data_IF_679312022233
#
_entry.id   IF_679312022233
#
_cell.length_a   1.000
_cell.length_b   1.000
_cell.length_c   1.000
_cell.angle_alpha   90.00
_cell.angle_beta   90.00
_cell.angle_gamma   90.00
#
_symmetry.space_group_name_H-M   'P 1'
#
loop_
_entity.id
_entity.type
_entity.pdbx_description
1 polymer ?
#
# COMPACT_ATOMS: atom_id res chain seq x y z
N UNK A 1 -10.92 -8.34 -26.11
CA UNK A 1 -10.73 -7.58 -24.91
C UNK A 1 -9.41 -7.82 -24.60
N UNK A 2 -8.90 -9.51 -24.82
CA UNK A 2 -7.30 -9.94 -24.45
C UNK A 2 -6.22 -9.40 -24.71
N UNK A 3 -5.96 -8.52 -25.95
CA UNK A 3 -5.22 -7.66 -26.08
C UNK A 3 -4.38 -6.42 -25.56
N UNK A 4 -5.53 -6.29 -24.92
CA UNK A 4 -5.27 -5.09 -23.73
C UNK A 4 -4.93 -5.08 -22.78
N UNK A 5 -5.21 -6.16 -22.24
CA UNK A 5 -4.47 -7.02 -20.96
C UNK A 5 -3.25 -7.16 -20.82
N UNK A 6 -2.82 -7.95 -22.02
CA UNK A 6 -1.36 -8.34 -22.43
C UNK A 6 -0.72 -7.04 -22.72
N UNK A 7 -0.98 -6.39 -23.39
CA UNK A 7 -0.17 -4.61 -23.65
C UNK A 7 -0.33 -4.07 -21.94
N UNK A 8 -0.88 -4.38 -20.72
CA UNK A 8 -0.34 -3.29 -19.94
C UNK A 8 0.35 -4.83 -19.10
N UNK A 9 0.20 -5.82 -19.05
CA UNK A 9 1.13 -6.87 -18.43
C UNK A 9 2.90 -6.96 -19.17
N UNK A 10 2.53 -6.65 -20.30
CA UNK A 10 4.09 -6.16 -21.33
C UNK A 10 4.73 -5.04 -20.64
N UNK A 11 4.05 -3.37 -20.63
CA UNK A 11 4.13 -2.78 -19.71
C UNK A 11 4.57 -2.85 -18.23
N UNK A 12 4.30 -3.53 -17.70
CA UNK A 12 4.72 -4.03 -16.31
C UNK A 12 5.51 -4.67 -16.34
N UNK A 13 5.90 -5.58 -17.17
CA UNK A 13 7.16 -6.55 -17.47
C UNK A 13 8.81 -5.55 -17.93
N UNK A 14 8.15 -5.07 -18.77
CA UNK A 14 9.41 -4.55 -19.36
C UNK A 14 9.76 -3.46 -18.47
N UNK A 15 11.01 -2.81 -18.32
CA UNK A 15 11.94 -2.20 -17.86
C UNK A 15 11.83 -0.84 -18.36
N UNK A 16 10.87 0.31 -17.72
CA UNK A 16 11.07 1.68 -18.64
C UNK A 16 12.26 2.45 -18.17
N UNK A 17 12.13 3.15 -19.61
CA UNK A 17 14.00 3.86 -18.93
C UNK A 17 13.51 5.08 -17.77
N UNK A 18 12.54 5.99 -18.05
CA UNK A 18 12.20 6.47 -16.88
C UNK A 18 12.31 5.86 -15.31
N UNK A 19 11.90 4.19 -15.39
CA UNK A 19 11.73 3.97 -14.00
C UNK A 19 13.19 3.97 -12.93
N UNK A 20 13.05 4.52 -11.84
CA UNK A 20 14.15 4.62 -11.16
C UNK A 20 14.63 3.68 -10.29
N UNK A 21 13.94 2.10 -10.22
CA UNK A 21 14.08 0.88 -9.77
C UNK A 21 15.27 0.32 -11.08
N UNK A 22 16.19 -0.34 -10.55
CA UNK A 22 17.60 -1.33 -10.79
C UNK A 22 17.17 -2.55 -11.88
N UNK A 23 15.38 -2.80 -11.19
CA UNK A 23 15.03 -4.44 -11.36
C UNK A 23 13.96 -4.00 -12.57
N UNK A 24 13.32 -5.24 -12.88
CA UNK A 24 11.88 -5.38 -13.29
C UNK A 24 10.67 -5.19 -12.23
N UNK A 25 9.79 -3.91 -13.06
CA UNK A 25 8.96 -3.69 -12.34
C UNK A 25 8.11 -4.41 -11.40
N UNK A 26 7.89 -5.60 -12.08
CA UNK A 26 7.38 -6.82 -11.32
C UNK A 26 8.01 -7.28 -9.99
N UNK A 27 9.34 -7.27 -10.12
CA UNK A 27 9.98 -7.47 -8.62
C UNK A 27 9.85 -6.85 -7.57
N UNK A 28 10.20 -5.55 -8.26
CA UNK A 28 9.98 -4.26 -7.36
C UNK A 28 8.72 -4.08 -6.68
N UNK A 29 7.62 -4.47 -7.41
CA UNK A 29 6.08 -4.21 -6.71
C UNK A 29 5.93 -5.44 -5.77
N UNK A 30 6.26 -6.46 -6.22
CA UNK A 30 6.03 -7.66 -5.30
C UNK A 30 6.86 -7.68 -4.02
N UNK A 31 8.44 -7.28 -4.16
CA UNK A 31 9.02 -7.19 -2.91
C UNK A 31 8.44 -5.94 -2.15
N UNK A 32 8.00 -4.94 -2.32
CA UNK A 32 7.17 -3.75 -1.62
C UNK A 32 5.96 -4.27 -1.46
N UNK A 33 5.31 -5.00 -2.33
CA UNK A 33 3.90 -5.88 -1.66
C UNK A 33 4.12 -6.69 -0.57
N UNK A 34 5.25 -7.71 -0.59
CA UNK A 34 5.56 -8.37 0.89
C UNK A 34 5.99 -7.35 1.83
N UNK A 35 7.10 -6.30 1.57
CA UNK A 35 7.42 -5.46 2.83
C UNK A 35 6.66 -5.10 3.54
N UNK A 36 5.46 -4.38 2.49
CA UNK A 36 4.23 -3.96 3.37
C UNK A 36 2.88 -4.21 3.83
N UNK A 37 3.06 -6.10 3.60
CA UNK A 37 2.54 -7.24 4.32
C UNK A 37 3.07 -7.00 5.60
N UNK A 38 4.11 -7.90 5.62
CA UNK A 38 5.38 -7.04 7.00
C UNK A 38 4.89 -6.12 8.04
N UNK A 39 5.01 -5.26 7.50
CA UNK A 39 5.13 -4.12 8.23
C UNK A 39 3.45 -4.16 8.74
N UNK A 40 2.69 -3.87 8.13
CA UNK A 40 1.10 -4.20 8.62
C UNK A 40 0.68 -5.43 9.71
N UNK A 41 1.57 -6.36 9.39
CA UNK A 41 1.09 -7.43 10.00
C UNK A 41 1.73 -7.49 11.54
N UNK A 42 3.00 -6.28 11.53
CA UNK A 42 3.75 -6.40 13.02
C UNK A 42 3.28 -5.14 13.84
N UNK A 43 2.51 -4.06 12.90
CA UNK A 43 2.03 -3.12 13.73
C UNK A 43 0.38 -3.24 13.92
N UNK A 44 -0.05 -4.30 13.15
CA UNK A 44 -1.16 -4.83 13.80
C UNK A 44 -1.73 -5.76 15.02
N UNK A 45 -0.11 -6.41 15.15
CA UNK A 45 0.07 -7.53 16.05
C UNK A 45 0.46 -6.72 17.15
N UNK A 46 1.17 -6.01 17.11
CA UNK A 46 1.97 -5.09 18.41
C UNK A 46 1.07 -3.98 18.61
N UNK A 47 -0.06 -3.33 18.26
CA UNK A 47 -1.77 -2.46 19.14
C UNK A 47 -2.45 -3.69 19.39
N UNK A 48 -2.76 -4.95 19.00
CA UNK A 48 -3.20 -5.72 19.61
C UNK A 48 -2.85 -6.64 20.90
N UNK A 49 -1.31 -6.59 21.00
CA UNK A 49 -0.65 -7.04 22.15
C UNK A 49 -0.78 -5.45 23.46
N UNK A 50 -0.52 -4.52 22.99
CA UNK A 50 -0.26 -3.18 23.75
C UNK A 50 -2.03 -3.36 24.30
N UNK A 51 -3.03 -3.41 23.55
CA UNK A 51 -4.61 -3.28 24.08
C UNK A 51 -4.42 -4.25 25.10
N UNK A 52 -3.72 -5.28 25.27
CA UNK A 52 -4.48 -6.75 26.44
C UNK A 52 -3.41 -6.36 27.35
N UNK A 53 -2.10 -5.57 27.45
CA UNK A 53 -1.15 -5.54 28.19
C UNK A 53 -2.01 -4.31 28.93
N UNK A 54 -2.33 -3.23 28.18
CA UNK A 54 -3.27 -2.30 29.09
C UNK A 54 -4.06 -2.61 30.04
N UNK A 55 -5.61 -3.78 28.97
CA UNK A 55 -6.27 -3.69 29.71
C UNK A 55 -6.19 -5.36 30.60
N UNK A 56 -5.14 -5.31 31.18
CA UNK A 56 -4.44 -6.53 32.01
C UNK A 56 -5.67 -7.80 31.98
N UNK A 57 -6.00 -8.06 30.77
CA UNK A 57 -6.78 -9.33 30.37
C UNK A 57 -6.13 -10.60 30.48
N UNK A 58 -5.75 -11.06 31.76
CA UNK A 58 -5.05 -12.31 32.02
C UNK A 58 -5.92 -13.71 30.84
N UNK A 59 -6.98 -13.35 30.72
CA UNK A 59 -7.82 -14.46 30.07
C UNK A 59 -7.78 -14.43 28.72
N UNK A 60 -7.76 -12.94 28.01
CA UNK A 60 -7.75 -12.79 26.27
C UNK A 60 -5.76 -13.77 26.56
N UNK A 61 -4.71 -13.79 27.18
CA UNK A 61 -3.46 -14.07 27.19
C UNK A 61 -3.94 -15.60 26.84
N UNK A 62 -4.58 -15.90 27.13
CA UNK A 62 -4.06 -18.06 26.61
C UNK A 62 -4.92 -17.92 25.32
N UNK A 63 -5.46 -17.05 24.63
CA UNK A 63 -5.64 -16.99 23.28
C UNK A 63 -5.03 -16.46 21.93
N UNK A 64 -3.84 -15.54 22.58
CA UNK A 64 -3.09 -14.86 21.72
C UNK A 64 -3.01 -15.92 20.41
N UNK A 65 -2.68 -16.85 20.00
CA UNK A 65 -2.84 -17.55 18.52
C UNK A 65 -4.15 -17.50 18.18
N UNK A 66 -5.31 -17.23 18.65
CA UNK A 66 -6.32 -16.88 17.71
C UNK A 66 -6.26 -15.42 17.24
N UNK A 67 -5.66 -14.64 17.83
CA UNK A 67 -5.31 -12.72 17.67
C UNK A 67 -4.63 -13.06 16.25
N UNK A 68 -3.65 -13.59 16.88
CA UNK A 68 -2.44 -13.89 15.30
C UNK A 68 -3.01 -14.10 13.98
N UNK A 69 -4.07 -15.40 14.15
CA UNK A 69 -4.99 -16.08 12.95
C UNK A 69 -6.66 -15.40 12.79
N UNK A 70 -6.38 -13.95 13.24
CA UNK A 70 -7.98 -13.35 13.14
C UNK A 70 -7.90 -12.58 11.87
N UNK A 71 -9.30 -13.59 11.58
CA UNK A 71 -9.46 -13.22 9.31
C UNK A 71 -9.44 -11.71 9.42
N UNK A 72 -9.79 -11.02 10.61
CA UNK A 72 -9.62 -9.74 10.28
C UNK A 72 -8.15 -8.77 10.17
N UNK A 73 -7.24 -9.23 11.12
CA UNK A 73 -6.16 -8.68 10.80
C UNK A 73 -5.53 -8.95 9.60
N UNK A 74 -5.68 -10.41 8.79
CA UNK A 74 -5.12 -10.86 7.97
C UNK A 74 -5.79 -9.84 6.90
N UNK A 75 -7.01 -9.88 6.69
CA UNK A 75 -7.98 -9.54 5.86
C UNK A 75 -7.55 -7.56 5.78
N UNK A 76 -7.04 -7.13 6.52
CA UNK A 76 -6.31 -6.06 6.82
C UNK A 76 -4.69 -5.48 6.16
N UNK A 77 -4.35 -6.91 6.93
CA UNK A 77 -2.70 -6.99 5.72
C UNK A 77 -2.68 -7.00 4.38
N UNK A 78 -3.44 -8.08 4.09
CA UNK A 78 -3.79 -8.64 2.78
C UNK A 78 -4.74 -6.84 1.76
N UNK A 79 -5.19 -5.92 2.55
CA UNK A 79 -6.47 -5.48 1.76
C UNK A 79 -4.84 -4.27 1.67
N UNK A 80 -4.29 -4.32 2.64
CA UNK A 80 -2.84 -2.87 2.90
C UNK A 80 -1.94 -3.51 1.44
N UNK A 81 -1.51 -4.63 1.75
CA UNK A 81 -0.32 -5.12 0.40
C UNK A 81 -1.24 -4.61 -0.59
N UNK A 82 -2.56 -5.59 -1.19
CA UNK A 82 -2.83 -5.22 -2.29
C UNK A 82 -3.00 -4.04 -2.75
N UNK A 83 -3.50 -2.89 -2.30
CA UNK A 83 -3.33 -1.28 -2.26
C UNK A 83 -2.08 -0.79 -2.39
N UNK A 84 -1.16 -1.53 -1.88
CA UNK A 84 0.40 -0.52 -2.31
C UNK A 84 0.87 -1.00 -3.86
N UNK A 85 0.84 -2.76 -4.06
CA UNK A 85 0.80 -3.42 -5.55
C UNK A 85 0.02 -2.70 -6.41
N UNK A 86 -1.28 -2.15 -6.27
CA UNK A 86 -2.16 -1.54 -7.33
C UNK A 86 -1.46 0.24 -7.48
N UNK A 87 -1.11 0.84 -6.38
CA UNK A 87 -0.90 2.15 -6.81
C UNK A 87 0.79 1.85 -6.86
N UNK A 88 1.53 1.04 -6.81
CA UNK A 88 2.66 1.45 -7.47
C UNK A 88 2.86 0.87 -8.67
N UNK A 89 1.97 -0.24 -9.08
CA UNK A 89 1.69 -0.56 -10.38
C UNK A 89 1.34 0.58 -11.25
N UNK A 90 0.26 0.73 -11.02
CA UNK A 90 -0.89 2.08 -11.88
C UNK A 90 0.80 3.36 -11.63
N UNK A 91 1.41 3.38 -10.79
CA UNK A 91 2.29 4.50 -10.93
C UNK A 91 3.76 4.27 -11.97
N UNK A 92 3.87 2.89 -11.79
CA UNK A 92 5.11 2.50 -12.93
C UNK A 92 4.26 2.67 -14.50
N UNK A 93 3.13 2.26 -14.37
CA UNK A 93 2.27 2.45 -15.44
C UNK A 93 1.82 3.82 -16.23
N UNK A 94 1.71 4.69 -15.42
CA UNK A 94 1.50 6.26 -15.78
C UNK A 94 2.72 7.00 -16.16
N UNK A 95 3.83 6.32 -15.53
CA UNK A 95 5.16 6.97 -16.00
C UNK A 95 5.59 6.20 -17.31
N UNK A 96 5.59 5.37 -17.54
CA UNK A 96 5.69 4.45 -18.78
C UNK A 96 5.00 4.87 -20.21
N UNK A 97 3.84 5.29 -19.59
CA UNK A 97 2.40 6.17 -20.44
C UNK A 97 2.67 7.56 -21.22
N UNK A 98 3.14 8.44 -19.93
CA UNK A 98 2.74 9.97 -20.62
C UNK A 98 5.01 10.14 -20.41
N UNK A 99 5.99 9.40 -20.42
CA UNK A 99 7.23 9.92 -20.12
C UNK A 99 7.68 11.27 -19.25
N UNK A 100 6.87 11.68 -18.36
CA UNK A 100 6.90 13.22 -17.59
C UNK A 100 6.58 12.51 -16.44
N UNK A 101 7.68 12.96 -15.67
CA UNK A 101 7.73 13.15 -14.09
C UNK A 101 7.20 14.24 -13.44
N UNK A 102 5.56 14.27 -13.79
CA UNK A 102 5.13 15.26 -12.98
C UNK A 102 4.14 14.90 -11.71
N UNK A 103 4.20 15.41 -10.58
CA UNK A 103 3.77 15.20 -8.95
C UNK A 103 2.37 15.20 -9.15
N UNK A 104 1.52 15.48 -10.37
CA UNK A 104 0.31 15.58 -10.24
C UNK A 104 -0.11 14.29 -10.75
N UNK A 105 0.81 13.06 -11.40
CA UNK A 105 0.22 11.76 -11.43
C UNK A 105 0.53 11.09 -10.28
N UNK A 106 1.32 11.56 -9.59
CA UNK A 106 0.84 10.59 -8.31
C UNK A 106 -0.07 10.69 -7.24
N UNK A 107 -0.43 11.64 -7.65
CA UNK A 107 -1.92 12.20 -6.93
C UNK A 107 -3.01 10.73 -7.65
N UNK A 108 -2.97 10.91 -8.98
CA UNK A 108 -3.93 10.41 -9.90
C UNK A 108 -3.81 9.02 -9.39
N UNK A 109 -2.53 8.35 -9.73
CA UNK A 109 -2.54 6.87 -9.36
C UNK A 109 -2.98 6.74 -8.16
N UNK A 110 -2.47 7.20 -6.63
CA UNK A 110 -3.18 7.17 -5.21
C UNK A 110 -4.98 7.20 -5.49
N UNK A 111 -5.39 8.35 -6.11
CA UNK A 111 -6.42 8.35 -6.29
C UNK A 111 -7.52 6.71 -6.61
N UNK A 112 -7.11 6.53 -7.90
CA UNK A 112 -7.44 5.50 -8.81
C UNK A 112 -6.88 4.09 -7.89
N UNK A 113 -6.05 4.01 -7.72
CA UNK A 113 -5.72 2.99 -6.51
C UNK A 113 -6.50 2.72 -5.92
N UNK A 114 -6.63 3.40 -4.56
CA UNK A 114 -7.78 3.62 -3.53
C UNK A 114 -8.79 3.49 -4.39
N UNK A 115 -9.88 3.94 -5.03
CA UNK A 115 -11.35 3.78 -5.30
C UNK A 115 -11.14 2.56 -5.75
N UNK A 116 -10.25 1.78 -6.32
CA UNK A 116 -9.98 0.76 -7.41
C UNK A 116 -10.38 -0.74 -5.91
N UNK A 117 -8.97 -0.47 -5.39
CA UNK A 117 -8.89 -1.70 -3.82
C UNK A 117 -10.16 -1.31 -2.93
N UNK A 118 -11.39 0.19 -2.77
CA UNK A 118 -12.12 0.21 -1.87
C UNK A 118 -13.07 -0.47 -2.52
N UNK A 119 -13.18 -0.26 -3.60
CA UNK A 119 -14.52 -1.71 -4.58
C UNK A 119 -14.71 -3.04 -4.24
N UNK A 120 -13.72 -3.35 -3.45
CA UNK A 120 -13.42 -4.49 -3.36
C UNK A 120 -13.93 -5.55 -1.92
N UNK A 121 -14.41 -4.20 -1.22
CA UNK A 121 -14.49 -4.26 0.13
C UNK A 121 -16.07 -4.05 0.95
N UNK A 122 -16.37 -4.64 1.69
CA UNK A 122 -17.81 -4.79 2.08
C UNK A 122 -18.02 -3.12 2.79
N UNK A 123 -19.41 -2.97 3.01
CA UNK A 123 -19.74 -1.76 3.22
C UNK A 123 -19.36 -1.04 4.70
N UNK A 124 -19.64 -2.19 5.48
CA UNK A 124 -19.12 -2.10 7.00
C UNK A 124 -17.82 -1.43 6.96
N UNK A 125 -16.76 -2.07 6.60
CA UNK A 125 -15.53 -1.94 6.39
C UNK A 125 -15.17 -0.75 6.02
N UNK A 126 -15.41 -0.51 4.42
CA UNK A 126 -15.35 0.59 3.72
C UNK A 126 -15.09 1.78 4.24
N UNK A 127 -15.80 2.20 5.42
CA UNK A 127 -15.93 3.43 6.43
C UNK A 127 -14.23 3.73 6.65
N UNK A 128 -13.80 2.51 7.67
CA UNK A 128 -12.53 2.58 8.26
C UNK A 128 -11.61 2.73 7.37
N UNK A 129 -11.58 2.16 6.12
CA UNK A 129 -10.54 1.73 5.69
C UNK A 129 -9.95 3.05 4.43
N UNK A 130 -11.45 3.64 4.37
CA UNK A 130 -11.27 5.01 3.28
C UNK A 130 -10.80 6.34 4.07
N UNK A 131 -10.76 6.09 5.54
CA UNK A 131 -10.09 7.00 6.87
C UNK A 131 -8.89 6.74 6.95
N UNK A 132 -8.38 5.54 6.99
CA UNK A 132 -7.22 5.14 6.90
C UNK A 132 -6.20 5.04 5.59
N UNK A 133 -6.65 5.13 4.34
CA UNK A 133 -6.33 5.80 3.45
C UNK A 133 -5.92 7.41 3.32
N UNK A 134 -7.03 8.28 3.65
CA UNK A 134 -6.88 9.54 3.56
C UNK A 134 -5.44 10.33 4.58
N UNK A 135 -5.56 9.17 5.69
CA UNK A 135 -4.32 9.46 6.78
C UNK A 135 -2.90 9.13 5.96
N UNK A 136 -2.48 8.35 5.21
CA UNK A 136 -1.69 7.39 4.81
C UNK A 136 -1.31 8.33 3.21
N UNK A 137 -2.16 9.11 2.57
CA UNK A 137 -1.84 9.97 1.91
C UNK A 137 -1.10 11.03 2.27
N UNK A 138 -2.20 11.53 3.38
CA UNK A 138 -1.41 12.74 3.79
C UNK A 138 -0.50 13.04 4.17
N UNK A 139 0.19 11.38 5.22
CA UNK A 139 1.45 10.89 5.39
C UNK A 139 2.78 11.11 4.56
N UNK A 140 1.76 10.57 3.57
CA UNK A 140 3.54 10.27 2.66
C UNK A 140 3.23 11.60 2.00
N UNK A 141 2.78 12.87 2.01
CA UNK A 141 2.98 13.96 1.46
C UNK A 141 3.67 15.06 2.25
N UNK A 142 3.52 14.64 3.59
CA UNK A 142 4.26 15.52 4.61
C UNK A 142 5.74 14.87 4.59
N UNK A 143 5.76 13.39 4.58
CA UNK A 143 7.07 13.11 4.20
C UNK A 143 7.77 13.28 2.93
N UNK A 144 7.33 13.38 1.87
CA UNK A 144 7.36 14.03 0.31
C UNK A 144 7.98 16.03 0.78
N UNK A 145 7.28 16.46 1.52
CA UNK A 145 7.57 18.01 1.77
C UNK A 145 8.81 17.97 2.38
N UNK A 146 8.61 17.31 3.89
CA UNK A 146 10.32 17.07 4.24
C UNK A 146 11.46 16.84 4.06
N UNK A 147 11.31 15.79 3.05
CA UNK A 147 12.74 16.13 2.01
C UNK A 147 12.97 16.71 1.27
N UNK A 148 12.00 17.22 0.46
CA UNK A 148 12.06 18.92 0.33
C UNK A 148 12.56 19.74 0.64
N UNK A 149 12.09 19.97 2.09
CA UNK A 149 12.96 20.99 2.82
C UNK A 149 14.42 20.64 3.30
N UNK A 150 14.15 19.50 3.49
CA UNK A 150 15.98 19.10 3.77
C UNK A 150 16.63 19.23 2.50
N UNK A 151 16.40 19.05 1.55
CA UNK A 151 17.28 19.18 0.44
C UNK A 151 17.57 20.83 -0.51
N UNK A 152 17.02 21.48 0.28
CA UNK A 152 17.11 23.20 0.50
C UNK A 152 17.91 23.44 1.26
N UNK A 153 18.57 23.33 2.09
CA UNK A 153 19.28 23.27 3.53
C UNK A 153 20.65 22.94 3.40
N UNK A 154 20.83 22.29 2.67
CA UNK A 154 22.03 21.65 2.17
C UNK A 154 22.43 22.20 0.88
#
# INVERSE_FOLDING_TARGET
MNLRIDQIIQMLLTKSENCQHGCSCLEHISTQGFQTFKYAYMLRTALSLLQILVKLKKKKLQQIHKIFISKDNLKFCLFLSSYTVITKGLHCFLRNKYQQDSPKYAFYSGLVGGMISLSFLKYEQRKFWALYMIVRAMDTRFHNLQKQQVYSII
#
